data_IF_620843588152
#
_entry.id   IF_620843588152
#
_cell.length_a   1.000
_cell.length_b   1.000
_cell.length_c   1.000
_cell.angle_alpha   90.00
_cell.angle_beta   90.00
_cell.angle_gamma   90.00
#
_symmetry.space_group_name_H-M   'P 1'
#
loop_
_entity.id
_entity.type
_entity.pdbx_description
1 polymer ?
#
# COMPACT_ATOMS: atom_id res chain seq x y z
N UNK A 1 -25.70 -5.21 -22.65
CA UNK A 1 -25.64 -5.20 -21.42
C UNK A 1 -25.36 -7.24 -21.52
N UNK A 2 -25.91 -7.56 -22.46
CA UNK A 2 -25.04 -9.64 -22.95
C UNK A 2 -23.48 -9.23 -22.80
N UNK A 3 -23.12 -8.29 -23.50
CA UNK A 3 -22.02 -8.30 -24.33
C UNK A 3 -20.98 -7.88 -23.27
N UNK A 4 -21.44 -6.89 -22.40
CA UNK A 4 -20.95 -6.31 -20.35
C UNK A 4 -20.70 -7.94 -19.86
N UNK A 5 -21.71 -8.40 -19.68
CA UNK A 5 -21.86 -9.92 -18.94
C UNK A 5 -20.87 -10.44 -19.93
N UNK A 6 -20.44 -11.08 -20.96
CA UNK A 6 -19.52 -11.69 -21.54
C UNK A 6 -18.14 -11.78 -21.33
N UNK A 7 -18.15 -10.04 -21.51
CA UNK A 7 -16.54 -9.54 -21.23
C UNK A 7 -16.13 -9.71 -19.53
N UNK A 8 -17.25 -9.48 -18.54
CA UNK A 8 -16.93 -9.85 -17.22
C UNK A 8 -16.58 -11.10 -17.07
N UNK A 9 -17.36 -12.20 -17.55
CA UNK A 9 -17.12 -13.58 -17.53
C UNK A 9 -15.69 -14.14 -18.20
N UNK A 10 -15.00 -13.42 -19.14
CA UNK A 10 -13.94 -13.56 -19.77
C UNK A 10 -13.09 -13.30 -18.22
N UNK A 11 -13.08 -12.47 -18.05
CA UNK A 11 -12.29 -11.73 -16.85
C UNK A 11 -11.99 -12.84 -15.83
N UNK A 12 -13.05 -13.45 -15.51
CA UNK A 12 -13.26 -14.39 -14.34
C UNK A 12 -12.51 -15.74 -14.74
N UNK A 13 -11.96 -16.13 -16.36
CA UNK A 13 -10.80 -16.93 -16.62
C UNK A 13 -9.69 -16.67 -16.55
N UNK A 14 -9.58 -15.55 -16.33
CA UNK A 14 -7.81 -14.86 -16.14
C UNK A 14 -7.62 -15.06 -14.76
N UNK A 15 -6.21 -15.86 -14.99
CA UNK A 15 -5.33 -15.70 -13.49
C UNK A 15 -4.64 -14.53 -13.33
N UNK A 16 -5.04 -13.77 -12.19
CA UNK A 16 -4.91 -12.71 -11.81
C UNK A 16 -3.64 -12.96 -10.79
N UNK A 17 -3.27 -14.28 -10.28
CA UNK A 17 -2.11 -14.36 -9.26
C UNK A 17 -2.00 -15.82 -8.82
N UNK A 18 -1.20 -16.34 -8.35
CA UNK A 18 -0.84 -17.79 -8.04
C UNK A 18 -0.50 -17.63 -6.26
N UNK A 19 -0.94 -18.21 -5.70
CA UNK A 19 -1.33 -18.12 -4.09
C UNK A 19 -0.63 -19.21 -3.32
N UNK A 20 -0.90 -20.42 -3.83
CA UNK A 20 0.24 -21.71 -3.27
C UNK A 20 0.16 -22.50 -4.56
N UNK A 21 1.02 -23.58 -3.98
CA UNK A 21 1.36 -24.73 -5.08
C UNK A 21 1.39 -25.99 -4.02
N UNK A 22 0.75 -27.50 -4.92
CA UNK A 22 0.57 -28.41 -3.95
C UNK A 22 1.98 -29.15 -4.10
N UNK A 23 2.34 -29.57 -2.88
CA UNK A 23 3.97 -30.32 -2.74
C UNK A 23 3.78 -31.32 -3.44
N UNK A 24 2.70 -32.17 -4.19
CA UNK A 24 2.71 -33.34 -5.14
C UNK A 24 2.80 -32.87 -6.33
N UNK A 25 3.55 -33.20 -7.32
CA UNK A 25 3.63 -33.10 -8.56
C UNK A 25 2.68 -34.23 -9.66
N UNK A 26 1.86 -33.94 -10.70
CA UNK A 26 1.48 -34.53 -11.58
C UNK A 26 2.35 -36.08 -12.22
N UNK A 27 2.00 -36.39 -12.99
CA UNK A 27 2.58 -37.56 -13.93
C UNK A 27 3.12 -36.75 -15.10
N UNK A 28 2.85 -35.24 -15.55
CA UNK A 28 3.64 -34.13 -16.09
C UNK A 28 4.86 -33.63 -15.50
N UNK A 29 4.89 -33.84 -14.12
CA UNK A 29 6.01 -32.47 -13.73
C UNK A 29 5.58 -31.86 -13.15
N UNK A 30 4.39 -31.06 -13.08
CA UNK A 30 3.77 -29.90 -12.40
C UNK A 30 3.14 -30.33 -11.48
N UNK A 31 3.36 -29.16 -10.20
CA UNK A 31 2.76 -29.32 -9.10
C UNK A 31 0.80 -28.37 -9.55
N UNK A 32 0.00 -28.70 -8.91
CA UNK A 32 -1.00 -28.00 -8.79
C UNK A 32 -1.05 -26.77 -7.94
N UNK A 33 -1.88 -25.32 -8.58
CA UNK A 33 -1.67 -24.30 -8.50
C UNK A 33 -2.56 -23.56 -7.84
N UNK A 34 -3.13 -23.20 -6.44
CA UNK A 34 -3.93 -22.04 -5.88
C UNK A 34 -3.95 -20.85 -6.53
N UNK A 35 -5.22 -20.81 -7.19
CA UNK A 35 -4.87 -19.36 -8.49
C UNK A 35 -6.30 -18.48 -7.81
N UNK A 36 -5.89 -17.44 -7.97
CA UNK A 36 -6.69 -16.32 -7.51
C UNK A 36 -7.35 -15.70 -8.66
N UNK A 37 -8.53 -15.82 -9.11
CA UNK A 37 -9.20 -15.30 -10.83
C UNK A 37 -9.26 -13.64 -10.67
N UNK A 38 -9.18 -12.94 -11.87
CA UNK A 38 -9.20 -11.47 -12.04
C UNK A 38 -10.97 -11.20 -11.45
N UNK A 39 -11.31 -10.38 -10.60
CA UNK A 39 -12.23 -9.91 -10.61
C UNK A 39 -13.28 -10.67 -9.86
N UNK A 40 -13.14 -11.41 -9.13
CA UNK A 40 -13.59 -12.62 -8.25
C UNK A 40 -12.66 -12.50 -6.49
N UNK A 41 -13.14 -12.26 -5.75
CA UNK A 41 -12.84 -12.25 -4.37
C UNK A 41 -12.20 -13.34 -3.95
N UNK A 42 -10.96 -13.58 -3.06
CA UNK A 42 -10.13 -14.50 -2.55
C UNK A 42 -11.11 -15.88 -2.09
N UNK A 43 -12.37 -15.93 -1.25
CA UNK A 43 -13.04 -16.91 -1.33
C UNK A 43 -13.16 -18.23 -2.45
N UNK A 44 -13.01 -17.77 -3.93
CA UNK A 44 -13.20 -17.92 -5.14
C UNK A 44 -11.96 -18.43 -5.71
N UNK A 45 -11.13 -18.30 -4.65
CA UNK A 45 -9.95 -19.19 -5.52
C UNK A 45 -9.96 -20.59 -5.62
N UNK A 46 -8.93 -21.32 -6.77
CA UNK A 46 -9.41 -22.81 -6.66
C UNK A 46 -7.90 -23.54 -6.94
N UNK A 47 -7.63 -24.47 -6.43
CA UNK A 47 -6.76 -25.30 -7.42
C UNK A 47 -6.71 -26.21 -8.44
N UNK A 48 -6.04 -25.73 -9.44
CA UNK A 48 -5.92 -26.07 -11.03
C UNK A 48 -4.63 -26.73 -11.05
N UNK A 49 -4.88 -27.65 -12.33
CA UNK A 49 -3.75 -28.44 -12.62
C UNK A 49 -2.41 -27.57 -13.71
N UNK A 50 -1.19 -27.76 -12.84
CA UNK A 50 -0.39 -27.05 -13.29
C UNK A 50 0.31 -27.25 -14.65
N UNK A 51 0.09 -28.06 -15.42
CA UNK A 51 -0.06 -27.78 -16.69
C UNK A 51 -0.71 -27.43 -17.83
N UNK A 52 -1.89 -26.90 -17.59
CA UNK A 52 -2.79 -26.33 -17.47
C UNK A 52 -2.56 -24.86 -17.33
N UNK A 53 -2.11 -24.36 -16.37
CA UNK A 53 -1.80 -23.02 -16.28
C UNK A 53 -0.65 -22.69 -16.40
N UNK A 54 0.25 -23.86 -16.68
CA UNK A 54 1.81 -23.94 -17.48
C UNK A 54 1.75 -23.17 -19.06
N UNK A 55 0.66 -23.71 -19.41
CA UNK A 55 0.18 -23.61 -20.94
C UNK A 55 -0.19 -22.10 -21.48
N UNK A 56 -1.22 -21.40 -20.49
CA UNK A 56 -1.88 -20.50 -20.67
C UNK A 56 -1.37 -18.91 -19.62
N UNK A 57 -0.75 -18.99 -18.69
CA UNK A 57 -0.22 -18.16 -17.82
C UNK A 57 1.05 -18.43 -17.04
N UNK A 58 1.46 -19.13 -17.59
CA UNK A 58 3.29 -19.16 -17.27
C UNK A 58 3.95 -17.93 -16.40
N UNK A 59 3.75 -16.60 -17.07
CA UNK A 59 3.99 -15.72 -16.62
C UNK A 59 3.79 -15.62 -14.88
N UNK A 60 2.10 -15.89 -14.66
CA UNK A 60 2.03 -15.94 -13.52
C UNK A 60 2.62 -17.07 -12.56
N UNK A 61 3.37 -17.76 -12.97
CA UNK A 61 4.18 -19.19 -12.32
C UNK A 61 5.12 -18.09 -12.19
N UNK A 62 5.92 -17.96 -13.23
CA UNK A 62 7.75 -17.29 -13.06
C UNK A 62 7.72 -16.03 -11.82
N UNK A 63 6.35 -15.36 -11.75
CA UNK A 63 5.87 -14.24 -10.63
C UNK A 63 6.14 -14.69 -9.14
N UNK A 64 5.00 -15.98 -8.79
CA UNK A 64 4.74 -16.69 -8.07
C UNK A 64 6.21 -17.10 -7.36
N UNK A 65 7.14 -17.79 -8.47
CA UNK A 65 8.76 -18.58 -7.66
C UNK A 65 9.26 -17.07 -7.33
N UNK A 66 9.34 -15.80 -8.10
CA UNK A 66 10.42 -15.29 -7.86
C UNK A 66 9.48 -14.22 -6.96
N UNK A 67 8.68 -13.90 -6.73
CA UNK A 67 7.72 -13.51 -4.77
C UNK A 67 8.50 -14.75 -4.08
N UNK A 68 8.49 -15.91 -4.10
CA UNK A 68 8.80 -16.94 -2.79
C UNK A 68 9.81 -17.19 -2.77
N UNK A 69 11.12 -16.66 -3.69
CA UNK A 69 12.55 -16.68 -3.72
C UNK A 69 12.60 -14.65 -3.45
N UNK A 70 12.22 -14.51 -3.11
CA UNK A 70 12.60 -12.72 -2.92
C UNK A 70 13.14 -12.64 -1.47
N UNK A 71 14.79 -12.07 -2.00
CA UNK A 71 14.82 -11.65 -0.50
C UNK A 71 14.50 -10.27 0.08
N UNK A 72 14.00 -9.40 -0.96
CA UNK A 72 13.53 -7.71 -0.80
C UNK A 72 11.91 -8.11 0.51
N UNK A 73 12.02 -8.92 1.14
CA UNK A 73 10.84 -8.82 2.75
C UNK A 73 10.95 -8.14 3.11
N UNK A 74 10.05 -7.58 3.93
CA UNK A 74 9.95 -7.00 5.23
C UNK A 74 10.95 -7.73 6.05
N UNK A 75 11.92 -6.72 7.01
CA UNK A 75 13.25 -7.25 7.78
C UNK A 75 12.84 -6.59 9.10
N UNK A 76 12.65 -7.43 10.40
CA UNK A 76 12.70 -6.48 11.86
C UNK A 76 13.93 -5.79 12.12
N UNK A 77 14.49 -5.34 11.80
CA UNK A 77 16.17 -4.96 11.99
C UNK A 77 16.61 -3.94 11.07
N UNK A 78 15.67 -3.52 9.75
CA UNK A 78 15.74 -2.11 8.87
C UNK A 78 16.92 -1.16 9.96
N UNK A 79 18.04 -1.15 9.46
CA UNK A 79 19.07 0.40 10.38
C UNK A 79 18.22 1.69 9.38
N UNK A 80 17.91 2.17 8.93
CA UNK A 80 17.20 3.30 8.72
C UNK A 80 15.76 3.88 8.95
N UNK A 81 15.31 2.57 9.54
CA UNK A 81 13.68 3.00 10.57
C UNK A 81 14.75 3.55 11.62
N UNK A 82 16.24 3.28 12.25
CA UNK A 82 16.22 4.16 13.53
C UNK A 82 17.15 5.21 13.56
N UNK A 83 17.71 4.96 11.89
CA UNK A 83 18.61 6.58 11.57
C UNK A 83 18.39 6.54 10.47
N UNK A 84 17.47 7.72 10.55
CA UNK A 84 17.75 8.25 8.34
C UNK A 84 19.32 8.67 8.26
N UNK A 85 19.06 8.68 7.20
CA UNK A 85 19.96 9.04 6.18
C UNK A 85 20.14 10.16 5.69
N UNK A 86 21.21 10.88 5.36
CA UNK A 86 21.48 12.73 5.03
C UNK A 86 20.38 12.28 3.42
N UNK A 87 19.51 13.25 3.30
CA UNK A 87 18.77 13.62 1.82
C UNK A 87 19.60 13.86 0.57
N UNK A 88 19.53 13.31 -0.15
CA UNK A 88 20.06 13.73 -1.73
C UNK A 88 19.01 14.11 -2.36
N UNK A 89 18.93 15.29 -3.00
CA UNK A 89 18.17 15.29 -3.90
C UNK A 89 18.21 15.05 -5.55
N UNK A 90 17.36 14.20 -6.20
CA UNK A 90 17.16 13.74 -7.01
C UNK A 90 17.11 14.91 -8.32
N UNK A 91 18.01 14.98 -9.38
CA UNK A 91 18.20 15.55 -10.39
C UNK A 91 17.54 14.98 -11.31
N UNK A 92 17.30 13.66 -11.64
CA UNK A 92 16.70 12.94 -13.06
C UNK A 92 15.87 11.74 -11.93
N UNK A 93 14.76 11.45 -12.71
CA UNK A 93 13.89 10.22 -12.53
C UNK A 93 15.13 9.00 -12.56
N UNK A 94 15.37 8.35 -11.02
CA UNK A 94 16.20 6.87 -11.16
C UNK A 94 15.46 6.18 -12.31
N UNK A 95 16.20 4.91 -12.47
CA UNK A 95 15.88 4.67 -13.87
C UNK A 95 14.58 2.87 -12.92
N UNK A 96 15.03 2.73 -11.66
CA UNK A 96 14.01 1.39 -11.42
C UNK A 96 12.37 2.64 -11.04
N UNK A 97 11.99 3.78 -11.10
CA UNK A 97 10.88 4.09 -11.45
C UNK A 97 10.73 4.25 -13.12
N UNK A 98 9.41 4.08 -13.14
CA UNK A 98 8.66 4.11 -14.68
C UNK A 98 8.51 2.36 -14.83
N UNK A 99 8.40 1.71 -13.89
CA UNK A 99 8.39 0.34 -14.39
C UNK A 99 8.65 -0.35 -15.82
N UNK A 100 8.70 -1.36 -16.49
CA UNK A 100 9.22 -1.96 -17.39
C UNK A 100 8.89 -0.96 -19.02
N UNK A 101 7.93 -0.43 -18.81
CA UNK A 101 7.53 0.88 -19.63
C UNK A 101 7.93 1.59 -19.81
N UNK A 102 9.07 2.36 -19.09
CA UNK A 102 10.21 3.44 -19.05
C UNK A 102 9.34 4.65 -18.99
N UNK A 103 8.01 4.76 -18.47
CA UNK A 103 7.34 5.92 -17.82
C UNK A 103 7.75 6.96 -17.39
N UNK A 104 7.83 8.19 -17.75
CA UNK A 104 8.68 9.50 -17.47
C UNK A 104 7.68 10.28 -16.26
N UNK A 105 8.30 10.34 -15.29
CA UNK A 105 7.35 11.43 -14.42
C UNK A 105 7.36 12.91 -15.11
N UNK A 106 6.57 13.40 -14.57
CA UNK A 106 6.41 14.85 -15.09
C UNK A 106 7.19 15.84 -14.10
N UNK A 107 7.88 17.14 -13.98
CA UNK A 107 9.22 17.90 -13.14
C UNK A 107 8.20 17.79 -12.10
N UNK A 108 6.84 18.37 -12.01
CA UNK A 108 6.21 18.61 -10.67
C UNK A 108 6.06 17.61 -9.52
N UNK A 109 5.98 16.34 -10.34
CA UNK A 109 5.88 14.68 -9.79
C UNK A 109 7.10 14.46 -8.84
N UNK A 110 8.43 14.70 -10.07
CA UNK A 110 10.05 14.71 -9.65
C UNK A 110 10.13 15.55 -8.21
N UNK A 111 9.67 16.90 -8.14
CA UNK A 111 9.75 17.56 -7.25
C UNK A 111 8.88 17.39 -5.66
N UNK A 112 7.50 16.90 -6.10
CA UNK A 112 6.96 16.10 -4.98
C UNK A 112 7.78 14.58 -4.47
N UNK A 113 8.05 13.89 -5.14
CA UNK A 113 8.85 12.62 -5.01
C UNK A 113 10.42 13.46 -3.60
N UNK A 114 10.85 14.20 -4.45
CA UNK A 114 12.21 14.54 -3.49
C UNK A 114 11.73 15.67 -2.71
N UNK A 115 10.60 16.00 -2.27
CA UNK A 115 10.07 16.44 -0.92
C UNK A 115 9.43 15.69 -0.22
N UNK A 116 8.82 14.43 -0.32
CA UNK A 116 8.40 13.84 0.25
C UNK A 116 9.86 12.69 0.64
N UNK A 117 11.18 12.53 -0.07
CA UNK A 117 11.68 11.94 0.03
C UNK A 117 12.42 12.86 1.43
N UNK A 118 12.93 14.08 1.74
CA UNK A 118 13.77 15.06 2.48
C UNK A 118 12.51 15.06 3.55
N UNK A 119 11.44 14.97 3.69
CA UNK A 119 11.05 14.51 4.54
C UNK A 119 10.96 14.07 5.37
N UNK A 120 11.17 12.89 5.05
CA UNK A 120 11.27 11.30 5.38
C UNK A 120 12.61 11.12 5.83
N UNK A 121 13.42 11.48 5.36
CA UNK A 121 15.13 11.64 6.06
C UNK A 121 15.05 12.42 7.28
N UNK A 122 14.43 13.06 7.07
CA UNK A 122 13.83 14.60 8.41
C UNK A 122 12.85 13.59 9.77
N UNK A 123 12.55 12.77 9.35
CA UNK A 123 11.35 12.09 10.22
C UNK A 123 10.59 12.41 10.27
N UNK A 124 10.05 13.60 9.68
CA UNK A 124 8.63 13.96 9.25
C UNK A 124 7.96 13.07 8.37
N UNK A 125 6.37 12.95 9.02
CA UNK A 125 5.54 12.92 8.63
C UNK A 125 4.50 13.59 7.78
N UNK A 126 4.19 13.50 6.84
CA UNK A 126 3.87 14.57 5.59
C UNK A 126 2.28 14.45 5.18
N UNK A 127 1.54 15.51 4.34
CA UNK A 127 0.05 15.79 4.04
C UNK A 127 0.47 16.37 2.37
N UNK A 128 -0.03 15.71 1.57
CA UNK A 128 0.09 15.53 0.18
C UNK A 128 -1.28 16.29 -0.05
N UNK A 129 -1.43 17.50 -0.25
CA UNK A 129 -2.23 18.23 -0.55
C UNK A 129 -2.82 19.06 -1.73
N UNK A 130 -2.03 18.29 -2.85
CA UNK A 130 -1.97 18.60 -4.06
C UNK A 130 -3.19 18.43 -4.75
N UNK A 131 -3.84 19.43 -5.78
CA UNK A 131 -4.71 19.06 -6.55
C UNK A 131 -4.91 17.93 -6.95
N UNK A 132 -6.65 17.47 -7.40
CA UNK A 132 -7.08 16.34 -7.87
C UNK A 132 -7.12 15.90 -9.09
N UNK A 133 -6.36 14.79 -9.70
CA UNK A 133 -5.71 14.52 -11.05
C UNK A 133 -3.80 14.92 -11.63
N UNK A 134 -3.67 15.85 -10.61
CA UNK A 134 -2.09 15.76 -10.63
C UNK A 134 -1.53 14.71 -10.52
N UNK A 135 -1.52 13.29 -10.05
CA UNK A 135 -0.76 12.01 -9.90
C UNK A 135 -0.30 12.02 -8.77
N UNK A 136 -1.21 12.42 -7.97
CA UNK A 136 -0.60 12.02 -6.14
C UNK A 136 -0.34 10.70 -5.58
N UNK A 137 -0.88 9.62 -6.45
CA UNK A 137 -0.92 8.32 -5.99
C UNK A 137 0.37 8.22 -6.72
N UNK A 138 0.66 8.14 -8.13
CA UNK A 138 2.14 8.39 -8.83
C UNK A 138 3.02 8.50 -7.44
N UNK A 139 3.29 9.40 -7.64
CA UNK A 139 3.88 10.14 -6.27
C UNK A 139 4.03 9.39 -5.27
N UNK A 140 3.62 8.92 -5.12
CA UNK A 140 3.44 8.03 -3.52
C UNK A 140 4.13 6.85 -4.01
N UNK A 141 3.43 5.81 -5.01
CA UNK A 141 4.06 5.08 -5.51
C UNK A 141 5.40 4.73 -6.11
N UNK A 142 6.32 5.98 -6.29
CA UNK A 142 7.26 6.86 -6.29
C UNK A 142 8.17 6.71 -5.47
N UNK A 143 7.36 7.50 -4.39
CA UNK A 143 8.36 7.25 -3.39
C UNK A 143 8.47 6.02 -2.48
N UNK A 144 7.70 5.31 -2.13
CA UNK A 144 7.36 3.87 -2.08
C UNK A 144 8.87 3.03 -2.87
N UNK A 145 8.84 3.58 -4.11
CA UNK A 145 10.08 2.41 -4.92
C UNK A 145 11.42 3.16 -4.28
N UNK A 146 11.38 4.52 -4.50
CA UNK A 146 12.53 5.43 -4.03
C UNK A 146 13.33 4.63 -2.68
N UNK A 147 12.18 4.33 -1.75
CA UNK A 147 12.54 4.01 -0.15
C UNK A 147 12.75 2.31 -0.12
N UNK A 148 12.13 1.31 -1.35
CA UNK A 148 12.29 0.18 -1.51
C UNK A 148 14.19 0.41 -1.81
N UNK A 149 14.43 0.73 -3.05
CA UNK A 149 15.76 0.70 -4.13
C UNK A 149 16.80 1.22 -3.35
N UNK A 150 16.63 2.58 -2.87
CA UNK A 150 17.71 3.57 -2.29
C UNK A 150 17.86 3.18 -0.56
N UNK A 151 17.21 2.93 -0.06
CA UNK A 151 17.30 2.92 1.83
C UNK A 151 17.18 1.07 1.88
N UNK A 152 16.79 0.51 1.18
CA UNK A 152 16.48 -0.90 1.17
C UNK A 152 15.15 -1.15 1.94
N UNK A 153 14.14 -0.13 2.49
CA UNK A 153 13.11 -0.40 3.39
C UNK A 153 12.13 -0.81 2.53
N UNK A 154 12.43 -2.47 2.88
CA UNK A 154 10.91 -3.21 2.49
C UNK A 154 9.71 -3.04 2.93
N UNK A 155 9.35 -2.64 3.61
CA UNK A 155 8.04 -2.37 4.43
C UNK A 155 7.87 -2.91 5.54
N UNK A 156 6.63 -3.39 6.04
CA UNK A 156 5.60 -3.34 5.19
C UNK A 156 4.68 -2.08 5.79
N UNK A 157 4.22 -1.46 4.26
CA UNK A 157 3.35 -0.84 4.26
C UNK A 157 2.14 -0.57 3.70
N UNK A 158 1.41 -0.06 4.68
CA UNK A 158 -0.07 0.37 4.57
C UNK A 158 -0.39 1.30 3.85
N UNK A 159 -1.44 0.71 2.90
CA UNK A 159 -2.64 1.84 2.10
C UNK A 159 -3.80 1.51 2.77
N UNK A 160 -4.15 2.18 2.96
CA UNK A 160 -5.75 2.93 3.66
C UNK A 160 -6.29 3.34 2.47
N UNK A 161 -7.15 3.34 1.11
CA UNK A 161 -7.57 3.68 0.15
C UNK A 161 -9.11 3.04 0.11
N UNK A 162 -9.80 4.34 -0.65
CA UNK A 162 -11.69 3.99 -0.87
C UNK A 162 -12.10 3.24 -1.64
N UNK A 163 -12.84 2.00 -1.76
CA UNK A 163 -12.99 0.96 -1.92
C UNK A 163 -13.32 1.16 -3.84
N UNK A 164 -13.50 2.91 -4.49
CA UNK A 164 -13.60 3.06 -5.32
C UNK A 164 -12.32 3.36 -6.07
N UNK A 165 -11.38 3.87 -5.51
CA UNK A 165 -10.09 4.05 -6.09
C UNK A 165 -8.98 3.15 -5.88
N UNK A 166 -9.30 1.62 -5.31
CA UNK A 166 -8.58 0.26 -4.61
C UNK A 166 -7.97 -0.44 -6.05
N UNK A 167 -8.77 -0.56 -7.29
CA UNK A 167 -8.37 -0.95 -8.76
C UNK A 167 -7.52 -0.32 -9.08
N UNK A 168 -7.15 0.92 -8.99
CA UNK A 168 -6.69 2.17 -9.48
C UNK A 168 -5.25 2.13 -8.86
N UNK A 169 -5.39 1.76 -7.73
CA UNK A 169 -4.30 1.70 -6.69
C UNK A 169 -3.40 0.15 -7.45
N UNK A 170 -3.99 -0.62 -7.61
CA UNK A 170 -3.78 -1.79 -7.48
C UNK A 170 -2.87 -1.61 -9.00
N UNK A 171 -3.65 -1.41 -9.91
CA UNK A 171 -2.86 -1.24 -11.84
C UNK A 171 -1.63 -0.51 -11.34
N UNK A 172 -1.51 0.94 -10.85
CA UNK A 172 -0.69 1.91 -10.55
C UNK A 172 0.57 1.53 -10.05
N UNK A 173 0.37 0.21 -8.89
CA UNK A 173 1.59 -0.36 -8.10
C UNK A 173 2.13 -1.65 -9.30
N UNK A 174 1.07 -2.14 -10.54
CA UNK A 174 2.09 -2.87 -10.94
C UNK A 174 3.01 -2.19 -11.70
N UNK A 175 2.57 -1.28 -12.06
CA UNK A 175 2.70 -0.51 -13.42
C UNK A 175 4.26 0.15 -12.52
N UNK A 176 4.05 0.97 -11.75
CA UNK A 176 5.55 1.87 -11.45
C UNK A 176 5.82 1.37 -10.44
N UNK A 177 5.90 0.03 -10.19
CA UNK A 177 6.60 -0.89 -8.78
C UNK A 177 6.49 -2.12 -8.85
N UNK A 178 6.65 -2.43 -10.13
CA UNK A 178 6.28 -4.59 -9.95
C UNK A 178 7.27 -5.22 -9.37
N UNK A 179 8.21 -4.65 -9.21
CA UNK A 179 9.30 -5.95 -7.96
C UNK A 179 8.54 -5.56 -6.71
N UNK A 180 7.57 -4.76 -6.11
CA UNK A 180 6.97 -4.94 -4.82
C UNK A 180 5.78 -5.69 -4.98
N UNK A 181 5.68 -6.58 -4.63
CA UNK A 181 4.48 -7.40 -3.58
C UNK A 181 3.33 -6.87 -3.20
N UNK A 182 2.40 -6.28 -4.05
CA UNK A 182 1.29 -6.31 -3.14
C UNK A 182 0.17 -6.90 -3.26
N UNK A 183 -0.62 -7.22 -1.86
CA UNK A 183 -1.70 -7.70 -1.60
C UNK A 183 -2.95 -6.56 -1.51
N UNK A 184 -4.10 -6.66 -1.91
CA UNK A 184 -5.16 -6.53 -1.53
C UNK A 184 -6.01 -7.25 -0.40
N UNK A 185 -5.95 -6.43 0.76
CA UNK A 185 -6.61 -7.28 1.87
C UNK A 185 -8.31 -6.58 1.71
N UNK A 186 -9.40 -7.37 1.06
CA UNK A 186 -10.60 -7.24 1.17
C UNK A 186 -11.28 -8.65 0.64
N UNK A 187 -12.69 -8.43 1.34
CA UNK A 187 -13.69 -9.59 1.10
C UNK A 187 -14.25 -9.89 2.25
N UNK A 188 -15.03 -11.34 2.17
CA UNK A 188 -16.14 -11.69 3.37
C UNK A 188 -14.76 -12.28 4.30
N UNK A 189 -15.11 -13.03 5.30
CA UNK A 189 -14.30 -13.50 6.41
C UNK A 189 -13.78 -14.87 5.89
N UNK A 190 -13.92 -15.71 4.78
CA UNK A 190 -13.15 -16.48 4.15
C UNK A 190 -12.61 -15.86 3.24
N UNK A 191 -12.52 -14.61 2.33
CA UNK A 191 -10.93 -14.12 1.38
C UNK A 191 -10.01 -13.85 2.23
N UNK A 192 -10.82 -13.10 3.72
CA UNK A 192 -9.77 -12.88 4.52
C UNK A 192 -8.81 -13.81 4.87
N UNK A 193 -9.82 -15.29 5.39
CA UNK A 193 -8.72 -16.18 6.14
C UNK A 193 -7.98 -16.75 4.62
N UNK A 194 -8.23 -17.00 3.57
CA UNK A 194 -7.09 -17.29 2.60
C UNK A 194 -5.96 -16.62 2.78
N UNK A 195 -6.38 -15.18 2.87
CA UNK A 195 -4.96 -13.89 2.93
C UNK A 195 -4.53 -14.12 3.79
N UNK A 196 -4.64 -14.73 5.12
CA UNK A 196 -4.17 -14.91 6.07
C UNK A 196 -2.77 -15.81 6.06
N UNK A 197 -3.73 -16.70 5.63
CA UNK A 197 -3.45 -18.38 5.48
C UNK A 197 -1.88 -18.30 4.49
N UNK A 198 -1.97 -17.58 3.02
CA UNK A 198 -1.37 -17.79 1.64
C UNK A 198 -0.84 -16.71 1.57
N UNK A 199 -0.96 -15.89 1.60
CA UNK A 199 -0.57 -14.39 0.93
C UNK A 199 0.38 -13.36 2.24
N UNK A 200 -0.35 -14.17 3.70
CA UNK A 200 0.83 -12.98 4.94
C UNK A 200 2.20 -13.49 5.87
N UNK A 201 2.40 -14.54 5.88
CA UNK A 201 3.91 -15.02 6.43
C UNK A 201 4.31 -16.56 5.78
N UNK A 202 5.67 -16.34 5.12
CA UNK A 202 5.71 -18.22 4.96
C UNK A 202 5.90 -18.77 6.19
N UNK A 203 5.57 -19.67 6.36
CA UNK A 203 5.32 -20.59 7.39
C UNK A 203 6.47 -21.03 7.95
N UNK A 204 7.58 -21.43 7.36
CA UNK A 204 8.80 -21.63 7.96
C UNK A 204 9.69 -20.67 8.64
N UNK A 205 9.76 -19.57 8.02
CA UNK A 205 10.48 -18.32 8.43
C UNK A 205 9.80 -17.15 9.01
N UNK A 206 8.52 -17.21 8.87
CA UNK A 206 7.57 -16.24 9.81
C UNK A 206 7.69 -15.43 9.39
N UNK A 207 8.47 -14.49 8.01
CA UNK A 207 8.37 -13.49 7.46
C UNK A 207 7.36 -13.25 6.97
N UNK A 208 6.76 -12.25 6.34
CA UNK A 208 6.22 -11.43 5.98
C UNK A 208 6.47 -11.66 4.46
N UNK A 209 5.37 -12.01 3.45
CA UNK A 209 5.34 -12.17 2.38
C UNK A 209 5.59 -11.04 1.08
N UNK A 210 4.33 -9.93 1.82
CA UNK A 210 3.80 -8.66 1.35
C UNK A 210 4.84 -7.66 1.36
N UNK A 211 4.99 -6.80 0.59
CA UNK A 211 5.61 -5.36 0.92
C UNK A 211 4.67 -3.96 0.67
N UNK A 212 3.36 -4.27 0.37
CA UNK A 212 2.23 -3.47 0.14
C UNK A 212 1.07 -3.99 0.38
N UNK A 213 0.15 -3.28 1.71
CA UNK A 213 -1.00 -4.52 1.92
C UNK A 213 -2.00 -2.84 1.31
N UNK A 214 -3.20 -3.11 0.86
CA UNK A 214 -4.20 -2.14 0.41
C UNK A 214 -4.90 -2.37 0.91
N UNK A 215 -5.64 -1.69 1.11
CA UNK A 215 -7.17 -1.91 2.20
C UNK A 215 -8.22 -0.87 1.87
N UNK A 216 -9.59 -1.09 2.51
CA UNK A 216 -10.57 -0.28 2.76
C UNK A 216 -10.82 0.20 4.22
N UNK A 217 -11.12 1.57 4.73
CA UNK A 217 -11.55 1.97 6.02
C UNK A 217 -12.37 0.73 6.66
N UNK A 218 -13.08 0.41 5.72
CA UNK A 218 -14.57 -0.29 6.34
C UNK A 218 -13.48 -1.76 7.24
N UNK A 219 -12.61 -2.48 6.23
CA UNK A 219 -11.98 -3.67 6.56
C UNK A 219 -10.77 -3.72 7.32
N UNK A 220 -10.40 -2.01 7.69
CA UNK A 220 -9.38 -1.98 8.49
C UNK A 220 -10.07 -1.98 9.65
N UNK A 221 -10.77 -1.43 10.19
CA UNK A 221 -11.87 -1.30 11.24
C UNK A 221 -12.55 -2.90 11.79
N UNK A 222 -12.78 -3.36 10.99
CA UNK A 222 -13.05 -5.00 10.96
C UNK A 222 -12.08 -5.27 11.74
N UNK A 223 -10.91 -5.46 11.07
CA UNK A 223 -9.81 -6.17 11.35
C UNK A 223 -8.62 -5.62 12.40
N UNK A 224 -8.72 -4.67 12.95
CA UNK A 224 -8.12 -3.75 13.89
C UNK A 224 -7.52 -4.60 14.46
N UNK A 225 -7.53 -5.28 15.25
CA UNK A 225 -7.17 -6.66 16.01
C UNK A 225 -5.40 -6.82 15.42
N UNK A 226 -5.90 -7.24 14.32
CA UNK A 226 -4.65 -8.16 13.42
C UNK A 226 -3.63 -7.21 12.63
N UNK A 227 -4.34 -6.20 12.07
CA UNK A 227 -3.33 -5.64 11.09
C UNK A 227 -2.82 -4.44 12.14
N UNK A 228 -3.73 -3.82 13.70
CA UNK A 228 -2.62 -3.44 14.45
C UNK A 228 -1.57 -4.38 14.93
N UNK A 229 -1.74 -5.73 15.06
CA UNK A 229 -0.20 -6.33 15.63
C UNK A 229 0.94 -6.53 14.77
N UNK A 230 1.20 -5.71 13.61
CA UNK A 230 1.73 -5.44 13.12
C UNK A 230 2.60 -4.16 13.24
N UNK A 231 4.20 -3.86 13.25
CA UNK A 231 4.77 -2.65 12.93
C UNK A 231 5.06 -2.15 11.36
N UNK A 232 4.25 -0.96 10.98
CA UNK A 232 4.16 -0.57 10.46
C UNK A 232 5.32 0.18 9.73
N UNK A 233 6.21 0.10 8.42
CA UNK A 233 7.04 1.06 7.98
C UNK A 233 6.47 2.49 7.85
N UNK A 234 5.36 2.44 6.80
CA UNK A 234 4.58 3.54 6.28
C UNK A 234 3.06 2.94 6.73
N UNK A 235 2.59 4.26 7.34
CA UNK A 235 1.39 4.17 6.61
C UNK A 235 0.50 5.47 5.44
N UNK A 236 -0.07 4.83 4.75
CA UNK A 236 -0.37 5.98 3.34
C UNK A 236 -1.74 5.73 3.81
N UNK A 237 -2.65 6.99 3.82
CA UNK A 237 -4.19 7.24 4.23
C UNK A 237 -4.60 7.96 2.68
N UNK A 238 -5.10 7.70 1.64
CA UNK A 238 -6.21 7.73 0.59
C UNK A 238 -7.03 8.97 0.90
N UNK A 239 -7.92 10.11 0.25
CA UNK A 239 -8.57 10.69 0.69
C UNK A 239 -8.67 11.06 1.75
N UNK A 240 -7.36 11.70 2.79
CA UNK A 240 -7.16 11.75 4.35
C UNK A 240 -8.44 13.13 4.87
N UNK A 241 -8.76 13.83 4.01
CA UNK A 241 -10.81 13.98 4.21
C UNK A 241 -11.59 13.18 5.18
N UNK A 242 -11.41 12.11 5.40
CA UNK A 242 -12.00 11.05 6.27
C UNK A 242 -11.39 11.23 7.96
N UNK A 243 -10.61 11.29 8.07
CA UNK A 243 -9.74 11.89 9.21
C UNK A 243 -10.13 13.13 9.89
N UNK A 244 -10.75 13.64 9.77
CA UNK A 244 -11.26 14.97 10.16
C UNK A 244 -11.66 15.22 11.20
N UNK A 245 -11.91 13.97 12.31
CA UNK A 245 -12.62 14.34 13.54
C UNK A 245 -12.05 12.75 14.08
N UNK A 246 -11.42 13.57 15.11
CA UNK A 246 -10.44 13.15 16.35
C UNK A 246 -10.96 11.79 17.50
N UNK A 247 -12.75 11.74 17.30
CA UNK A 247 -13.61 11.05 18.02
C UNK A 247 -13.68 10.13 17.37
N UNK A 248 -13.52 10.27 15.92
CA UNK A 248 -14.20 8.71 15.34
C UNK A 248 -13.15 7.42 15.39
N UNK A 249 -13.37 6.25 15.27
CA UNK A 249 -13.64 5.04 15.94
C UNK A 249 -12.13 4.64 14.38
N UNK A 250 -12.44 5.55 13.78
CA UNK A 250 -10.82 5.24 12.54
C UNK A 250 -10.12 6.10 12.72
N UNK A 251 -9.88 6.90 13.42
CA UNK A 251 -9.07 8.55 13.81
C UNK A 251 -8.23 7.63 14.80
N UNK A 252 -9.21 6.96 15.43
CA UNK A 252 -8.19 6.50 17.36
C UNK A 252 -7.79 5.02 17.06
N UNK A 253 -8.47 3.92 15.67
CA UNK A 253 -7.94 3.18 15.45
C UNK A 253 -6.20 3.35 15.04
N UNK A 254 -6.34 4.24 13.83
CA UNK A 254 -5.18 4.51 12.92
C UNK A 254 -4.09 5.05 13.87
N UNK A 255 -4.33 5.90 14.89
CA UNK A 255 -2.98 6.60 15.62
C UNK A 255 -2.30 5.46 16.36
N UNK A 256 -3.48 4.50 16.87
CA UNK A 256 -3.22 3.00 18.01
C UNK A 256 -2.07 2.22 16.73
N UNK A 257 -2.18 2.41 15.42
CA UNK A 257 -1.23 1.74 14.71
C UNK A 257 0.13 1.77 14.47
N UNK A 258 1.32 1.12 15.49
CA UNK A 258 2.94 1.72 15.32
C UNK A 258 3.03 1.55 13.84
N UNK A 259 3.44 2.84 13.50
CA UNK A 259 4.48 3.25 12.49
C UNK A 259 5.04 4.25 12.81
N UNK A 260 6.08 4.08 11.57
CA UNK A 260 7.92 4.90 11.55
C UNK A 260 7.01 6.61 10.80
N UNK A 261 6.67 6.04 9.60
CA UNK A 261 6.16 7.17 8.74
C UNK A 261 4.53 7.30 8.38
N UNK A 262 3.67 8.43 8.12
CA UNK A 262 2.90 8.57 7.87
C UNK A 262 2.64 9.65 6.64
N UNK A 263 1.86 9.34 5.54
CA UNK A 263 1.43 10.10 4.80
C UNK A 263 0.28 10.55 4.61
N UNK A 264 -0.84 11.37 4.44
CA UNK A 264 -1.98 11.36 4.19
C UNK A 264 -1.80 12.19 2.82
N UNK A 265 -2.81 12.05 1.96
CA UNK A 265 -2.99 12.34 0.74
C UNK A 265 -4.26 12.36 0.51
N UNK A 266 -4.84 13.81 -0.25
CA UNK A 266 -5.91 14.62 0.16
C UNK A 266 -6.12 15.31 -1.48
N UNK A 267 -7.27 15.38 -2.26
CA UNK A 267 -7.39 16.55 -3.28
C UNK A 267 -7.97 17.24 -2.93
N UNK A 268 -8.62 18.01 -1.63
CA UNK A 268 -9.03 18.97 -0.97
C UNK A 268 -8.37 19.06 0.11
N UNK A 269 -8.09 20.53 -0.16
CA UNK A 269 -7.22 21.69 0.73
C UNK A 269 -8.32 21.42 1.86
N UNK A 270 -7.61 21.29 3.30
CA UNK A 270 -8.05 21.46 4.76
C UNK A 270 -9.53 22.37 4.87
N UNK A 271 -10.33 22.02 4.75
CA UNK A 271 -11.73 22.85 4.66
C UNK A 271 -12.38 22.90 5.93
N UNK A 272 -12.34 24.18 6.08
CA UNK A 272 -13.78 24.53 6.95
C UNK A 272 -13.31 24.85 8.21
N UNK A 273 -12.60 24.04 9.12
CA UNK A 273 -12.29 24.89 10.76
C UNK A 273 -10.57 24.36 11.00
N UNK A 274 -10.79 25.08 12.04
CA UNK A 274 -9.51 24.53 13.06
C UNK A 274 -9.21 23.16 13.53
N UNK A 275 -10.17 22.79 14.01
CA UNK A 275 -10.17 21.74 14.42
C UNK A 275 -9.64 20.84 13.82
N UNK A 276 -10.61 20.41 12.34
CA UNK A 276 -10.11 19.54 11.32
C UNK A 276 -8.74 19.81 10.85
N UNK A 277 -7.76 20.63 10.73
CA UNK A 277 -6.54 21.05 10.55
C UNK A 277 -5.89 20.24 11.71
N UNK A 278 -6.40 20.65 13.00
CA UNK A 278 -5.51 19.97 14.31
C UNK A 278 -5.60 18.20 14.29
N UNK A 279 -6.32 17.87 13.50
CA UNK A 279 -6.87 16.40 13.99
C UNK A 279 -6.17 15.68 12.98
N UNK A 280 -5.90 16.76 11.23
CA UNK A 280 -4.92 16.04 10.90
C UNK A 280 -3.72 16.14 11.38
N UNK A 281 -3.19 17.19 11.88
CA UNK A 281 -1.55 17.11 12.07
C UNK A 281 -1.17 16.41 13.26
N UNK A 282 -2.56 16.61 14.19
CA UNK A 282 -1.91 15.69 15.33
C UNK A 282 -1.92 14.35 15.03
N UNK A 283 -2.49 13.57 13.87
CA UNK A 283 -2.50 12.54 13.18
C UNK A 283 -1.15 11.83 12.65
N UNK A 284 -0.46 13.21 12.20
CA UNK A 284 0.79 12.79 11.39
C UNK A 284 2.16 13.15 12.75
N UNK A 285 1.76 13.87 13.19
CA UNK A 285 3.25 14.39 14.78
C UNK A 285 2.10 14.38 15.84
N UNK A 286 2.18 13.36 16.55
CA UNK A 286 1.21 13.30 17.69
C UNK A 286 1.71 13.98 18.78
N UNK A 287 2.78 13.74 18.80
CA UNK A 287 3.89 14.72 19.81
C UNK A 287 3.77 16.03 20.41
N UNK A 288 4.30 16.53 18.39
CA UNK A 288 4.06 17.82 18.61
C UNK A 288 2.25 18.89 18.70
N UNK A 289 1.37 17.72 18.37
CA UNK A 289 0.25 18.59 18.02
C UNK A 289 -0.95 17.60 19.51
N UNK A 290 -0.15 17.33 20.94
CA UNK A 290 -0.87 16.81 21.65
C UNK A 290 -2.10 16.96 22.31
N UNK A 291 -2.36 18.41 22.52
CA UNK A 291 -3.56 19.00 22.79
C UNK A 291 -4.49 20.08 21.55
N UNK A 292 -5.85 19.99 21.94
CA UNK A 292 -6.41 20.78 20.86
C UNK A 292 -6.89 22.29 21.79
N UNK A 293 -6.85 22.04 23.10
CA UNK A 293 -6.52 23.51 23.87
C UNK A 293 -5.58 24.12 23.17
N UNK A 294 -4.17 23.71 23.78
CA UNK A 294 -3.20 24.60 23.59
C UNK A 294 -3.06 25.13 22.18
N UNK A 295 -3.58 24.12 21.16
CA UNK A 295 -3.58 24.74 19.55
C UNK A 295 -4.20 25.96 19.22
N UNK A 296 -5.62 25.54 19.58
CA UNK A 296 -6.81 26.49 19.62
C UNK A 296 -6.52 27.81 20.22
N UNK A 297 -5.70 28.16 21.63
CA UNK A 297 -5.08 29.09 22.10
C UNK A 297 -3.82 29.74 21.01
N UNK A 298 -3.04 29.09 20.81
CA UNK A 298 -1.72 29.62 19.40
C UNK A 298 -2.24 30.28 18.57
N UNK A 299 -3.33 29.72 17.79
CA UNK A 299 -3.49 29.58 16.52
C UNK A 299 -5.04 29.58 15.72
N UNK A 300 -6.11 30.14 17.13
CA UNK A 300 -7.61 30.42 16.93
C UNK A 300 -7.92 31.89 17.24
N UNK A 301 -7.28 32.71 17.87
CA UNK A 301 -6.65 34.20 17.81
C UNK A 301 -6.36 34.37 16.70
N UNK A 302 -6.73 34.56 15.38
CA UNK A 302 -6.47 35.32 14.22
C UNK A 302 -5.59 36.81 14.67
N UNK A 303 -4.19 36.89 13.85
CA UNK A 303 -3.46 37.79 14.35
C UNK A 303 -4.13 39.13 13.28
N UNK A 304 -5.32 40.05 14.15
CA UNK A 304 -5.65 40.91 13.40
C UNK A 304 -4.42 41.93 13.10
N UNK A 305 -4.19 41.56 11.81
CA UNK A 305 -3.12 42.54 10.85
C UNK A 305 -3.80 43.37 10.15
#
# INVERSE_FOLDING_TARGET
>A
QQELTDDLHKQYQIVERIIAHSNQKSAAGYPDYYCKWQGLPYSECSWEDGALIAKKFQSCIDEYFSRNQSKTTPFKDCKVLKQRPRFVALKKQPSYIGGNEGLELRDYQLNGLNWLAHSWCKGNSCILADEMGLGKTIQTISFLNYLFHEHQLYGPFLLVVPLSTLTSWQREIQTWAPQMNAVVYLGDITSRNVIRTHEWMHPQTKRLKFNILLTTYEILLKDKSFLGGLNWAFIGVDEAHRLKNDDSLLYKTLIDFKSNHRLLITGTPLQNSLKELWSLLHFIMPEKFSSWEDFEEEHGKGREF
#
